data_IF_187768568767
#
_entry.id   IF_187768568767
#
_cell.length_a   1.000
_cell.length_b   1.000
_cell.length_c   1.000
_cell.angle_alpha   90.00
_cell.angle_beta   90.00
_cell.angle_gamma   90.00
#
_symmetry.space_group_name_H-M   'P 1'
#
loop_
_entity.id
_entity.type
_entity.pdbx_description
1 polymer ?
#
# COMPACT_ATOMS: atom_id res chain seq x y z
N UNK A 1 46.76 4.48 -16.25
CA UNK A 1 45.40 4.79 -16.52
C UNK A 1 44.46 4.45 -15.79
N UNK A 2 43.72 5.28 -14.67
CA UNK A 2 42.79 5.09 -13.90
C UNK A 2 41.57 5.02 -14.80
N UNK A 3 40.52 3.87 -14.46
CA UNK A 3 38.90 4.82 -15.16
C UNK A 3 38.26 3.17 -14.04
N UNK A 4 37.59 4.07 -12.83
CA UNK A 4 36.75 3.99 -11.98
C UNK A 4 35.78 4.24 -12.39
N UNK A 5 34.55 4.05 -13.15
CA UNK A 5 33.16 4.29 -12.93
C UNK A 5 32.99 3.61 -11.73
N UNK A 6 32.58 4.54 -10.55
CA UNK A 6 31.28 4.02 -9.44
C UNK A 6 29.85 4.40 -9.97
N UNK A 7 29.16 3.70 -10.14
CA UNK A 7 27.69 4.21 -10.50
C UNK A 7 26.73 3.15 -11.38
N UNK A 8 26.61 2.63 -10.69
CA UNK A 8 24.92 2.36 -10.29
C UNK A 8 24.11 1.84 -9.02
N UNK A 9 24.61 1.25 -8.32
CA UNK A 9 23.64 0.61 -7.60
C UNK A 9 22.26 1.12 -7.45
N UNK A 10 21.59 0.28 -8.62
CA UNK A 10 20.04 0.40 -8.95
C UNK A 10 19.42 0.33 -7.74
N UNK A 11 18.62 1.42 -7.66
CA UNK A 11 17.74 1.80 -6.32
C UNK A 11 16.71 1.01 -6.75
N UNK A 12 16.53 -0.42 -6.21
CA UNK A 12 15.21 -0.84 -5.86
C UNK A 12 14.23 -0.25 -5.78
N UNK A 13 13.44 -0.10 -6.86
CA UNK A 13 12.59 1.04 -7.24
C UNK A 13 11.58 0.25 -5.98
N UNK A 14 11.62 1.22 -5.04
CA UNK A 14 10.55 1.01 -3.76
C UNK A 14 9.18 0.84 -4.70
N UNK A 15 8.82 0.02 -4.48
CA UNK A 15 7.31 0.12 -5.27
C UNK A 15 6.40 1.16 -4.20
N UNK A 16 5.87 2.33 -5.42
CA UNK A 16 5.03 3.69 -4.31
C UNK A 16 3.71 2.98 -3.92
N UNK A 17 3.61 3.35 -2.56
CA UNK A 17 2.59 2.81 -1.68
C UNK A 17 1.43 3.70 -2.41
N UNK A 18 0.60 2.43 -2.93
CA UNK A 18 -0.26 2.95 -3.42
C UNK A 18 -2.19 3.06 -2.15
N UNK A 19 -2.78 4.30 -2.08
CA UNK A 19 -3.14 4.48 -1.14
C UNK A 19 -4.59 4.47 -1.74
N UNK A 20 -6.17 4.25 -0.71
CA UNK A 20 -6.99 4.61 -1.39
C UNK A 20 -7.38 4.66 -3.17
N UNK A 21 -7.75 5.72 -3.68
CA UNK A 21 -7.82 5.48 -5.39
C UNK A 21 -7.12 4.93 -5.75
N UNK A 22 -5.37 4.74 -5.54
CA UNK A 22 -4.79 4.15 -6.33
C UNK A 22 -5.04 3.09 -6.31
N UNK A 23 -5.51 1.87 -5.22
CA UNK A 23 -5.86 0.55 -5.17
C UNK A 23 -6.84 0.13 -6.17
N UNK A 24 -6.19 -0.23 -6.90
CA UNK A 24 -6.77 -0.47 -8.16
C UNK A 24 -7.32 -2.35 -8.39
N UNK A 25 -7.13 -3.05 -7.44
CA UNK A 25 -7.68 -4.40 -6.84
C UNK A 25 -9.19 -4.22 -6.52
N UNK A 26 -9.28 -5.51 -6.87
CA UNK A 26 -10.79 -6.15 -6.27
C UNK A 26 -11.49 -6.16 -5.46
N UNK A 27 -10.60 -7.30 -4.60
CA UNK A 27 -10.59 -7.63 -3.42
C UNK A 27 -9.30 -7.16 -2.76
N UNK A 28 -9.27 -6.99 -0.65
CA UNK A 28 -8.36 -6.22 -0.89
C UNK A 28 -8.42 -7.65 1.24
N UNK A 29 -7.43 -7.65 1.54
CA UNK A 29 -7.56 -8.14 2.87
C UNK A 29 -7.32 -6.70 4.22
N UNK A 30 -8.44 -6.37 4.68
CA UNK A 30 -8.26 -5.56 5.64
C UNK A 30 -7.76 -5.87 6.81
N UNK A 31 -6.95 -5.10 8.12
CA UNK A 31 -6.38 -5.51 9.02
C UNK A 31 -6.73 -4.00 9.85
N UNK A 32 -7.66 -3.86 10.81
CA UNK A 32 -7.97 -2.82 11.96
C UNK A 32 -6.85 -2.25 13.01
N UNK A 33 -6.87 -0.99 13.19
CA UNK A 33 -5.84 -0.26 13.73
C UNK A 33 -5.40 -0.98 15.12
N UNK A 34 -6.60 -2.17 15.49
CA UNK A 34 -5.69 -2.66 16.66
C UNK A 34 -5.62 -4.34 16.15
N UNK A 35 -4.85 -4.23 15.19
CA UNK A 35 -4.27 -5.77 14.59
C UNK A 35 -5.67 -6.92 14.40
N UNK A 36 -6.93 -6.46 14.15
CA UNK A 36 -7.73 -7.41 14.21
C UNK A 36 -8.06 -8.10 12.66
N UNK A 37 -8.03 -9.13 12.37
CA UNK A 37 -7.93 -9.08 10.87
C UNK A 37 -10.02 -8.97 10.24
N UNK A 38 -10.29 -8.02 9.67
CA UNK A 38 -11.64 -7.45 9.15
C UNK A 38 -12.25 -8.66 8.22
N UNK A 39 -11.07 -9.03 7.66
CA UNK A 39 -11.29 -9.88 6.41
C UNK A 39 -11.35 -9.66 4.97
N UNK A 40 -11.97 -10.25 4.38
CA UNK A 40 -11.62 -9.90 2.79
C UNK A 40 -12.78 -9.18 2.09
N UNK A 41 -12.44 -7.98 1.93
CA UNK A 41 -13.55 -7.00 1.28
C UNK A 41 -13.22 -6.15 0.10
N UNK A 42 -13.87 -5.21 -0.92
CA UNK A 42 -13.95 -5.03 -1.67
C UNK A 42 -12.88 -3.61 -1.44
N UNK A 43 -12.08 -3.29 -2.26
CA UNK A 43 -11.69 -1.57 -2.22
C UNK A 43 -12.91 -0.86 -1.22
N UNK A 44 -14.23 -0.99 -2.37
CA UNK A 44 -15.08 0.39 -1.65
C UNK A 44 -15.42 -0.21 -0.36
N UNK A 45 -15.87 -0.98 -0.02
CA UNK A 45 -16.51 -1.57 1.31
C UNK A 45 -15.07 -1.02 2.27
N UNK A 46 -13.96 -1.44 1.78
CA UNK A 46 -12.88 -1.39 2.87
C UNK A 46 -12.54 0.40 3.13
N UNK A 47 -12.48 1.37 2.27
CA UNK A 47 -12.51 2.96 2.18
C UNK A 47 -14.06 2.99 2.78
N UNK A 48 -15.25 2.70 2.47
CA UNK A 48 -16.34 2.98 3.52
C UNK A 48 -15.78 2.68 5.04
N UNK A 49 -15.69 1.67 5.32
CA UNK A 49 -15.15 1.28 6.78
C UNK A 49 -14.40 1.59 7.61
N UNK A 50 -13.12 2.22 7.01
CA UNK A 50 -12.53 3.57 7.23
C UNK A 50 -12.95 4.62 7.22
N UNK A 51 -13.52 5.24 6.32
CA UNK A 51 -14.14 6.56 6.53
C UNK A 51 -15.08 6.55 8.35
N UNK A 52 -16.01 5.30 8.02
CA UNK A 52 -16.93 5.26 9.39
C UNK A 52 -16.37 5.24 10.32
N UNK A 53 -15.00 4.43 10.82
CA UNK A 53 -14.46 4.42 11.91
C UNK A 53 -13.50 5.86 11.73
N UNK A 54 -13.12 6.86 11.09
CA UNK A 54 -12.36 8.05 10.66
C UNK A 54 -11.12 7.73 10.73
N UNK A 55 -10.39 6.71 9.92
CA UNK A 55 -9.45 6.15 9.44
C UNK A 55 -9.00 6.21 8.00
N UNK A 56 -7.58 6.39 7.61
CA UNK A 56 -7.09 6.08 6.45
C UNK A 56 -6.96 4.72 6.30
N UNK A 57 -7.24 4.17 4.63
CA UNK A 57 -7.33 2.90 3.89
C UNK A 57 -5.63 2.61 3.69
N UNK A 58 -4.57 2.11 4.16
CA UNK A 58 -3.41 1.76 3.76
C UNK A 58 -3.25 0.38 3.18
#
# INVERSE_FOLDING_TARGET
MRYQPEGERCPIAVPKLRINREIRVSSIRVIGPESEQLGIMTTIDALKKAEEMGYDLV
#
